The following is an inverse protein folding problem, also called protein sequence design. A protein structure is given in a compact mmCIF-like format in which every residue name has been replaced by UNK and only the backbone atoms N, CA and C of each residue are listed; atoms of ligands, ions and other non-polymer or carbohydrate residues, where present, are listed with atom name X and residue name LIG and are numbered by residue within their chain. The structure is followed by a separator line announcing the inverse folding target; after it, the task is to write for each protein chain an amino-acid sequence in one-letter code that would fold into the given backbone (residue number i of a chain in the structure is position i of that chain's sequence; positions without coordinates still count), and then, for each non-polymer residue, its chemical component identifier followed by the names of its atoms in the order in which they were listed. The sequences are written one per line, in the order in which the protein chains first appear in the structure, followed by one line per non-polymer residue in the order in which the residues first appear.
data_IF_216216465148
#
_entry.id   IF_216216465148
#
_cell.length_a   1.000
_cell.length_b   1.000
_cell.length_c   1.000
_cell.angle_alpha   90.00
_cell.angle_beta   90.00
_cell.angle_gamma   90.00
#
_symmetry.space_group_name_H-M   'P 1'
#
loop_
_entity.id
_entity.type
_entity.pdbx_description
1 polymer ?
#
# COMPACT_ATOMS: atom_id res chain seq x y z
N UNK A 1 3.36 16.80 37.17
CA UNK A 1 2.40 15.88 36.29
C UNK A 1 2.19 16.92 35.37
N UNK A 2 3.08 16.98 34.21
CA UNK A 2 2.56 17.79 33.17
C UNK A 2 1.78 16.93 32.08
N UNK A 3 0.37 17.81 32.26
CA UNK A 3 -0.67 17.37 31.19
C UNK A 3 -0.86 18.36 30.35
N UNK A 4 -0.12 17.83 28.64
CA UNK A 4 -0.29 18.71 27.85
C UNK A 4 -1.46 17.96 27.15
N UNK A 5 -2.80 18.84 27.23
CA UNK A 5 -4.04 19.58 26.58
C UNK A 5 -3.88 20.01 25.57
N UNK A 6 -4.73 19.76 24.26
CA UNK A 6 -4.98 20.76 23.34
C UNK A 6 -6.65 20.34 23.32
N UNK A 7 -7.32 20.99 22.58
CA UNK A 7 -8.31 20.77 21.53
C UNK A 7 -8.91 20.22 20.45
N UNK A 8 -9.82 20.18 19.83
CA UNK A 8 -10.01 19.65 18.56
C UNK A 8 -9.06 20.21 17.40
N UNK A 9 -9.26 18.86 16.38
CA UNK A 9 -8.24 19.51 15.45
C UNK A 9 -7.18 19.67 15.45
N UNK A 10 -6.04 19.38 16.65
CA UNK A 10 -4.63 19.99 17.35
C UNK A 10 -3.64 19.19 17.23
N UNK A 11 -2.76 19.86 16.77
CA UNK A 11 -1.52 19.55 16.87
C UNK A 11 -0.41 19.18 17.90
N UNK A 12 -0.15 18.26 19.22
CA UNK A 12 0.73 18.54 20.22
C UNK A 12 2.00 17.46 19.39
N UNK A 13 3.34 18.40 19.66
CA UNK A 13 4.75 18.23 19.30
C UNK A 13 5.29 18.03 20.62
N UNK A 14 5.84 16.71 20.85
CA UNK A 14 6.68 16.68 22.31
C UNK A 14 7.78 16.31 21.35
N UNK A 15 8.88 17.35 21.57
CA UNK A 15 10.15 17.56 20.59
C UNK A 15 11.04 16.20 21.47
N UNK A 16 11.45 16.97 23.00
CA UNK A 16 12.64 16.10 23.74
C UNK A 16 12.25 16.34 25.10
N UNK A 17 12.41 15.25 25.65
CA UNK A 17 11.85 15.06 27.13
C UNK A 17 12.87 14.14 28.06
N UNK A 18 13.38 14.91 28.70
CA UNK A 18 14.36 14.34 29.63
C UNK A 18 14.54 14.98 30.97
N UNK A 19 13.47 14.51 31.67
CA UNK A 19 13.15 14.72 32.95
C UNK A 19 13.72 13.66 33.81
N UNK A 20 14.20 14.20 34.60
CA UNK A 20 14.89 12.86 36.30
C UNK A 20 13.55 13.09 37.07
N UNK A 21 12.91 11.75 37.18
CA UNK A 21 12.02 11.82 38.40
C UNK A 21 10.75 11.41 37.83
N UNK A 22 10.32 11.68 36.72
CA UNK A 22 8.99 11.66 36.24
C UNK A 22 8.34 9.63 36.19
N UNK A 23 7.04 9.84 37.21
CA UNK A 23 6.86 8.16 37.00
C UNK A 23 5.84 7.74 35.42
N UNK A 24 5.59 9.02 34.93
CA UNK A 24 4.52 8.83 33.58
C UNK A 24 4.37 10.18 32.60
N UNK A 25 4.42 9.88 31.58
CA UNK A 25 4.56 10.51 29.99
C UNK A 25 3.38 10.58 29.56
N UNK A 26 2.28 11.29 29.47
CA UNK A 26 1.47 10.71 28.45
C UNK A 26 0.29 12.35 27.56
N UNK A 27 1.05 12.81 26.67
CA UNK A 27 0.27 13.74 26.18
C UNK A 27 -0.88 13.35 25.80
N UNK A 28 -2.07 14.24 26.08
CA UNK A 28 -3.95 13.93 25.65
C UNK A 28 -4.12 14.98 24.39
N UNK A 29 -4.50 14.30 23.77
CA UNK A 29 -5.83 15.43 22.57
C UNK A 29 -7.00 14.71 22.63
N UNK A 30 -8.22 15.34 21.73
CA UNK A 30 -9.43 14.99 21.63
C UNK A 30 -9.10 14.48 20.26
N UNK A 31 -10.17 14.75 19.58
CA UNK A 31 -10.98 14.11 18.36
C UNK A 31 -9.86 14.87 17.02
N UNK A 32 -9.47 14.05 16.38
CA UNK A 32 -9.01 14.30 15.54
C UNK A 32 -7.36 15.15 15.32
N UNK A 33 -7.03 14.68 17.02
CA UNK A 33 -5.92 15.60 17.28
C UNK A 33 -4.31 14.57 17.08
N UNK A 34 -3.55 14.98 16.66
CA UNK A 34 -1.96 14.82 15.91
C UNK A 34 -1.01 14.67 17.48
N UNK A 35 -1.01 13.85 17.35
CA UNK A 35 -0.07 13.80 18.89
C UNK A 35 1.43 13.09 18.41
N UNK A 36 2.67 14.37 18.14
CA UNK A 36 3.90 13.23 18.00
C UNK A 36 4.57 13.48 19.28
N UNK A 37 5.49 12.04 19.74
CA UNK A 37 6.65 11.98 20.53
C UNK A 37 7.47 12.05 19.77
N UNK A 38 8.56 12.83 19.17
CA UNK A 38 9.65 12.68 18.48
C UNK A 38 10.98 11.83 18.89
N UNK A 39 11.29 12.16 20.40
CA UNK A 39 12.31 11.99 21.47
C UNK A 39 11.80 11.57 22.78
N UNK A 40 11.41 10.78 23.78
CA UNK A 40 11.56 10.02 24.31
C UNK A 40 12.66 9.59 25.30
N UNK A 41 13.44 10.36 26.23
CA UNK A 41 14.45 9.98 26.78
C UNK A 41 14.14 10.10 28.67
N UNK A 42 14.09 9.46 29.26
CA UNK A 42 13.95 9.38 30.71
C UNK A 42 14.32 7.84 31.40
N UNK A 43 14.40 8.86 32.76
CA UNK A 43 13.99 7.72 33.99
C UNK A 43 12.93 7.16 34.15
N UNK A 44 11.83 7.60 33.88
CA UNK A 44 10.34 7.40 33.88
C UNK A 44 9.86 5.98 33.61
N UNK A 45 8.93 5.29 34.29
CA UNK A 45 8.43 4.32 34.22
C UNK A 45 7.23 3.94 33.13
N UNK A 46 6.81 4.66 32.19
CA UNK A 46 5.71 4.74 31.70
C UNK A 46 5.56 5.91 30.89
N UNK A 47 5.26 5.71 29.24
CA UNK A 47 4.76 6.35 28.14
C UNK A 47 3.67 6.05 27.27
N UNK A 48 2.24 6.31 27.94
CA UNK A 48 1.32 6.56 26.97
C UNK A 48 0.49 8.08 26.24
N UNK A 49 0.51 7.98 25.10
CA UNK A 49 0.00 9.27 24.39
C UNK A 49 -1.49 8.34 24.49
N UNK A 50 -2.78 9.46 24.75
CA UNK A 50 -3.84 9.34 25.11
C UNK A 50 -4.74 10.35 23.75
N UNK A 51 -5.46 9.80 22.66
CA UNK A 51 -6.04 10.31 21.75
C UNK A 51 -7.65 9.94 21.62
N UNK A 52 -8.84 10.75 21.22
CA UNK A 52 -10.25 9.63 20.95
C UNK A 52 -9.99 9.53 19.83
N UNK A 53 -11.11 9.95 19.38
CA UNK A 53 -12.08 9.32 17.89
C UNK A 53 -10.54 10.20 16.90
N UNK A 54 -10.75 9.38 15.76
CA UNK A 54 -9.39 9.68 14.61
C UNK A 54 -7.99 10.20 14.97
N UNK A 55 -7.78 10.53 16.43
CA UNK A 55 -6.50 10.71 16.72
C UNK A 55 -5.05 10.06 15.89
N UNK A 56 -4.08 10.72 15.50
CA UNK A 56 -3.15 10.21 15.31
C UNK A 56 -1.53 10.29 16.03
N UNK A 57 -1.75 9.33 17.12
CA UNK A 57 -0.48 9.21 17.94
C UNK A 57 0.36 8.33 17.61
N UNK A 58 2.01 9.34 17.14
CA UNK A 58 3.29 9.14 16.34
C UNK A 58 4.00 9.06 17.81
N UNK A 59 4.94 8.05 18.03
CA UNK A 59 6.06 7.48 18.76
C UNK A 59 7.18 7.92 17.89
N UNK A 60 8.06 8.14 17.41
CA UNK A 60 9.06 8.18 16.53
C UNK A 60 10.29 7.51 17.42
N UNK A 61 10.76 7.50 18.84
CA UNK A 61 12.09 7.05 19.47
C UNK A 61 11.61 7.24 21.11
N UNK A 62 11.33 6.18 21.22
CA UNK A 62 11.20 6.15 23.04
C UNK A 62 12.54 5.03 23.31
N UNK A 63 13.61 5.87 24.05
CA UNK A 63 14.86 4.89 24.29
C UNK A 63 14.69 5.68 26.06
N UNK A 64 15.30 4.02 26.76
CA UNK A 64 15.40 4.33 28.12
C UNK A 64 16.31 3.00 28.72
N UNK A 65 16.16 3.39 29.99
CA UNK A 65 17.05 2.54 30.74
C UNK A 65 16.18 2.02 31.65
N UNK A 66 14.78 2.81 32.12
CA UNK A 66 14.21 2.34 33.01
C UNK A 66 12.10 2.04 32.61
N UNK A 67 12.03 2.43 30.95
CA UNK A 67 10.48 2.15 30.97
C UNK A 67 10.31 0.79 31.16
N UNK A 68 8.99 0.77 31.63
CA UNK A 68 8.68 -0.17 31.86
C UNK A 68 6.96 -0.68 31.04
N UNK A 69 6.62 0.57 30.80
CA UNK A 69 5.68 0.12 29.79
C UNK A 69 5.27 1.30 28.46
N UNK A 70 5.10 1.16 27.48
CA UNK A 70 4.51 1.85 26.36
C UNK A 70 3.40 1.53 26.04
N UNK A 71 2.10 1.96 26.31
CA UNK A 71 0.67 1.79 25.27
C UNK A 71 0.03 3.20 25.06
N UNK A 72 0.24 3.84 23.78
CA UNK A 72 -0.88 4.35 23.37
C UNK A 72 -1.97 3.89 22.86
N UNK A 73 -2.69 4.84 23.27
CA UNK A 73 -4.26 4.29 23.66
C UNK A 73 -5.35 5.44 22.51
N UNK A 74 -5.72 5.08 21.91
CA UNK A 74 -6.59 5.68 20.96
C UNK A 74 -8.44 5.16 20.70
N UNK A 75 -9.60 5.91 20.47
CA UNK A 75 -10.60 5.24 20.32
C UNK A 75 -10.73 4.69 18.64
N UNK A 76 -11.77 5.02 18.22
CA UNK A 76 -12.23 4.58 16.70
C UNK A 76 -11.29 5.28 15.92
N UNK A 77 -11.20 4.94 14.85
CA UNK A 77 -10.59 5.12 13.59
C UNK A 77 -8.81 5.82 13.86
N UNK A 78 -8.24 5.46 15.26
CA UNK A 78 -7.11 6.05 15.59
C UNK A 78 -5.85 5.31 15.04
N UNK A 79 -4.93 6.02 14.24
CA UNK A 79 -3.61 5.70 13.81
C UNK A 79 -2.68 5.56 15.18
N UNK A 80 -2.27 4.42 15.93
CA UNK A 80 -1.34 4.55 16.59
C UNK A 80 0.18 3.83 16.26
N UNK A 81 1.43 4.57 15.97
CA UNK A 81 2.56 3.86 15.50
C UNK A 81 3.63 4.64 16.11
N UNK A 82 4.27 3.27 16.82
CA UNK A 82 4.99 3.35 16.58
C UNK A 82 6.58 2.95 16.21
N UNK A 83 7.33 3.87 16.30
CA UNK A 83 8.18 3.40 14.62
C UNK A 83 9.66 3.08 15.85
N UNK A 84 10.14 3.16 16.94
CA UNK A 84 11.46 2.38 17.46
C UNK A 84 11.02 2.79 19.24
N UNK A 85 11.22 1.64 19.65
CA UNK A 85 10.66 1.48 20.85
C UNK A 85 12.27 0.75 21.74
N UNK A 86 13.11 1.00 22.35
CA UNK A 86 13.99 0.11 23.17
C UNK A 86 14.24 0.77 24.35
N UNK A 87 14.67 -0.38 25.23
CA UNK A 87 14.64 0.10 26.69
C UNK A 87 15.57 -1.63 27.21
N UNK A 88 16.21 -1.49 28.19
CA UNK A 88 16.71 -2.85 28.94
C UNK A 88 15.66 -3.07 29.94
N UNK A 89 14.36 -2.20 30.18
CA UNK A 89 13.64 -2.34 31.26
C UNK A 89 12.12 -2.85 31.18
N UNK A 90 12.10 -2.44 29.46
CA UNK A 90 10.33 -3.00 28.90
C UNK A 90 9.71 -3.82 29.26
N UNK A 91 9.02 -4.31 30.03
CA UNK A 91 7.82 -5.16 30.25
C UNK A 91 6.95 -5.14 29.29
N UNK A 92 6.11 -3.87 28.67
CA UNK A 92 4.99 -4.32 28.17
C UNK A 92 5.42 -3.26 27.09
N UNK A 93 4.76 -3.47 25.71
CA UNK A 93 4.48 -2.65 24.84
C UNK A 93 2.94 -2.71 23.82
N UNK A 94 2.22 -2.22 24.47
CA UNK A 94 0.65 -2.64 23.85
C UNK A 94 0.17 -1.32 23.64
N UNK A 95 0.39 -0.97 22.01
CA UNK A 95 -0.95 0.06 21.33
C UNK A 95 -2.30 -0.97 21.49
N UNK A 96 -3.28 0.30 22.00
CA UNK A 96 -4.43 -0.18 22.04
C UNK A 96 -5.49 0.91 21.36
N UNK A 97 -6.05 0.25 20.74
CA UNK A 97 -7.27 1.32 19.70
C UNK A 97 -8.87 0.28 19.84
N UNK A 98 -9.98 1.27 19.31
CA UNK A 98 -11.16 0.31 19.14
C UNK A 98 -11.50 0.03 17.81
N UNK A 99 -12.81 0.30 17.17
CA UNK A 99 -13.25 -0.38 15.73
C UNK A 99 -11.71 0.58 14.65
N UNK A 100 -11.75 -0.30 13.53
CA UNK A 100 -10.69 0.64 12.85
C UNK A 100 -9.73 1.05 12.89
N UNK A 101 -9.23 1.02 14.17
CA UNK A 101 -8.20 1.62 14.12
C UNK A 101 -6.43 1.02 13.71
N UNK A 102 -5.82 1.43 12.93
CA UNK A 102 -4.23 0.71 12.65
C UNK A 102 -3.16 1.01 14.28
N UNK A 103 -3.15 0.22 14.07
CA UNK A 103 -1.78 -0.31 15.59
C UNK A 103 -0.85 -0.63 14.95
N UNK A 104 0.24 -0.09 14.51
CA UNK A 104 1.86 -0.30 13.96
C UNK A 104 2.86 -0.37 14.77
N UNK A 105 3.89 -1.13 14.91
CA UNK A 105 5.08 -1.19 15.87
C UNK A 105 6.39 -1.12 14.64
N UNK A 106 7.05 -0.50 14.10
CA UNK A 106 8.38 -1.20 13.68
C UNK A 106 9.43 -1.51 14.10
N UNK A 107 9.58 -1.05 15.61
CA UNK A 107 10.73 -1.54 15.82
C UNK A 107 11.06 -1.79 17.25
N UNK A 108 10.75 -3.07 18.11
CA UNK A 108 10.93 -3.15 19.72
C UNK A 108 11.85 -3.66 20.03
N UNK A 109 12.39 -3.53 20.74
CA UNK A 109 14.06 -3.46 21.58
C UNK A 109 13.98 -4.22 22.97
N UNK A 110 13.99 -5.10 23.73
CA UNK A 110 14.17 -4.95 24.98
C UNK A 110 14.80 -6.35 25.69
N UNK A 111 15.23 -6.84 27.09
CA UNK A 111 15.85 -7.77 27.64
C UNK A 111 14.74 -8.52 28.28
N UNK A 112 13.74 -7.49 28.27
CA UNK A 112 12.65 -7.87 29.95
C UNK A 112 11.32 -7.86 29.29
N UNK A 113 11.25 -7.88 28.15
CA UNK A 113 9.41 -7.89 26.97
C UNK A 113 8.96 -9.00 28.08
N UNK A 114 7.96 -8.79 28.80
CA UNK A 114 7.27 -9.75 29.32
C UNK A 114 5.37 -9.91 28.30
N UNK A 115 5.18 -8.75 27.83
CA UNK A 115 4.22 -8.54 26.70
C UNK A 115 4.61 -7.95 25.68
N UNK A 116 4.09 -8.36 24.14
CA UNK A 116 4.24 -7.48 23.29
C UNK A 116 2.82 -8.10 22.38
N UNK A 117 2.16 -6.59 22.20
CA UNK A 117 1.09 -7.42 21.44
C UNK A 117 0.41 -5.98 21.48
N UNK A 118 -0.43 -5.62 20.02
CA UNK A 118 -1.27 -4.43 19.73
C UNK A 118 -2.65 -5.10 20.11
N UNK A 119 -3.92 -4.43 20.58
CA UNK A 119 -4.98 -4.78 20.45
C UNK A 119 -6.12 -4.23 20.39
N UNK A 120 -7.02 -4.41 19.26
CA UNK A 120 -7.73 -3.29 18.81
C UNK A 120 -9.80 -4.40 18.65
N UNK A 121 -10.04 -3.87 18.24
CA UNK A 121 -11.45 -4.72 18.45
C UNK A 121 -11.77 -5.02 16.28
N UNK A 122 -12.96 -4.96 15.97
CA UNK A 122 -13.47 -5.00 14.60
C UNK A 122 -12.70 -4.00 13.80
N UNK A 123 -12.21 -4.71 12.43
CA UNK A 123 -11.77 -3.94 11.50
C UNK A 123 -10.29 -3.12 12.12
N UNK A 124 -9.71 -3.73 13.00
CA UNK A 124 -8.18 -3.16 13.29
C UNK A 124 -7.20 -3.90 12.74
N UNK A 125 -5.97 -3.20 12.31
CA UNK A 125 -4.86 -3.40 11.45
C UNK A 125 -3.76 -3.31 12.44
N UNK A 126 -3.56 -4.57 13.25
CA UNK A 126 -2.84 -4.80 14.25
C UNK A 126 -1.18 -5.34 13.28
N UNK A 127 -0.08 -4.97 13.63
CA UNK A 127 1.12 -4.84 12.76
C UNK A 127 2.51 -4.92 13.48
N UNK A 128 3.43 -5.70 13.98
CA UNK A 128 5.15 -5.81 14.69
C UNK A 128 5.46 -5.98 13.14
N UNK A 129 6.54 -5.41 13.03
CA UNK A 129 7.59 -5.45 11.73
C UNK A 129 8.75 -5.91 12.73
N UNK A 130 9.01 -5.66 13.40
CA UNK A 130 10.09 -6.17 14.06
C UNK A 130 11.03 -6.23 15.32
N UNK A 131 10.46 -7.45 16.34
CA UNK A 131 10.69 -7.48 17.38
C UNK A 131 12.13 -8.57 18.18
N UNK A 132 12.81 -7.86 18.93
CA UNK A 132 13.53 -8.52 19.45
C UNK A 132 13.34 -8.90 21.26
N UNK A 133 14.04 -9.97 21.91
CA UNK A 133 14.05 -10.14 23.22
C UNK A 133 14.98 -11.23 23.95
N UNK A 134 15.29 -11.10 24.56
CA UNK A 134 16.17 -12.40 25.32
C UNK A 134 15.12 -12.69 26.51
N UNK A 135 14.11 -12.88 26.84
CA UNK A 135 13.29 -13.06 28.21
C UNK A 135 11.74 -13.87 27.36
N UNK A 136 11.26 -14.07 26.28
CA UNK A 136 10.27 -14.01 25.60
C UNK A 136 9.46 -15.47 26.73
N UNK A 137 8.47 -15.76 27.82
CA UNK A 137 8.37 -16.72 28.54
C UNK A 137 6.69 -16.81 27.86
N UNK A 138 6.09 -15.88 26.98
CA UNK A 138 5.12 -16.16 26.28
C UNK A 138 4.67 -15.72 25.21
N UNK A 139 4.76 -16.36 24.09
CA UNK A 139 3.89 -15.67 22.39
C UNK A 139 2.25 -16.18 23.10
N UNK A 140 1.00 -15.16 23.03
CA UNK A 140 0.02 -15.97 23.46
C UNK A 140 -0.77 -16.62 22.44
N UNK A 141 -1.39 -17.94 21.99
CA UNK A 141 -2.03 -18.88 20.84
C UNK A 141 -3.38 -18.05 20.92
N UNK A 142 -4.04 -17.80 19.46
CA UNK A 142 -4.88 -19.10 18.53
C UNK A 142 -4.96 -18.78 17.45
N UNK A 143 -4.26 -19.91 16.61
CA UNK A 143 -4.38 -20.43 15.50
C UNK A 143 -4.03 -21.55 14.67
N UNK A 144 -4.96 -22.59 15.28
CA UNK A 144 -5.10 -23.98 14.50
C UNK A 144 -6.01 -24.58 15.86
N UNK A 145 -7.38 -24.63 15.71
CA UNK A 145 -8.51 -25.82 15.81
C UNK A 145 -9.62 -25.13 15.96
N UNK A 146 -10.27 -25.81 14.58
CA UNK A 146 -11.46 -25.62 14.71
C UNK A 146 -12.15 -26.55 13.05
N UNK A 147 -11.67 -27.90 13.39
CA UNK A 147 -12.22 -28.82 11.80
C UNK A 147 -12.55 -29.85 13.26
N UNK A 148 -14.14 -29.89 12.73
CA UNK A 148 -14.93 -30.82 13.23
C UNK A 148 -15.96 -30.71 14.72
N UNK A 149 -16.85 -29.89 14.08
CA UNK A 149 -18.31 -30.16 14.48
C UNK A 149 -19.38 -29.12 14.70
N UNK A 150 -20.21 -29.36 13.98
CA UNK A 150 -21.54 -28.54 14.15
C UNK A 150 -22.15 -28.15 12.84
N UNK A 151 -22.93 -29.96 12.55
CA UNK A 151 -23.85 -29.78 11.54
C UNK A 151 -25.39 -29.46 12.73
N UNK A 152 -26.36 -28.91 11.72
CA UNK A 152 -27.79 -28.96 12.41
C UNK A 152 -28.32 -28.23 13.26
N UNK A 153 -28.35 -26.90 13.02
CA UNK A 153 -30.21 -26.54 13.15
C UNK A 153 -30.84 -25.40 11.52
N UNK A 154 -32.29 -25.48 11.49
CA UNK A 154 -32.22 -25.36 10.10
C UNK A 154 -33.35 -23.87 10.52
N UNK A 155 -33.92 -23.00 10.26
CA UNK A 155 -34.96 -22.08 9.99
C UNK A 155 -35.41 -21.75 11.06
N UNK A 156 -36.09 -20.05 11.23
CA UNK A 156 -36.83 -19.27 10.18
C UNK A 156 -36.32 -17.99 10.27
N UNK A 157 -36.62 -17.37 8.98
CA UNK A 157 -37.18 -15.83 8.50
C UNK A 157 -37.06 -14.61 9.11
N UNK A 158 -36.78 -13.91 8.78
CA UNK A 158 -37.50 -12.50 8.37
C UNK A 158 -36.98 -10.92 9.57
N UNK A 159 -35.55 -10.36 8.98
CA UNK A 159 -35.37 -9.33 9.04
C UNK A 159 -34.88 -8.45 7.85
N UNK A 160 -35.42 -7.47 6.79
CA UNK A 160 -35.16 -7.11 5.93
C UNK A 160 -33.87 -5.97 6.35
N UNK A 161 -32.97 -5.67 5.57
CA UNK A 161 -32.84 -4.36 4.86
C UNK A 161 -31.72 -3.78 6.02
N UNK A 162 -29.84 -4.16 4.98
CA UNK A 162 -29.02 -3.49 4.71
C UNK A 162 -27.75 -4.49 4.75
N UNK A 163 -27.30 -4.66 3.72
CA UNK A 163 -25.98 -4.60 3.23
C UNK A 163 -25.94 -3.79 2.26
N UNK A 164 -24.49 -3.68 2.25
CA UNK A 164 -23.66 -3.30 0.87
C UNK A 164 -23.33 -1.72 1.05
N UNK A 165 -21.58 -1.45 1.10
CA UNK A 165 -20.80 -0.01 0.35
C UNK A 165 -19.40 0.18 0.72
N UNK A 166 -19.25 -0.65 1.37
CA UNK A 166 -18.19 -0.46 1.90
C UNK A 166 -16.67 -0.64 1.17
N UNK A 167 -16.88 -1.92 -0.72
CA UNK A 167 -15.74 -2.55 -0.80
C UNK A 167 -15.42 -1.34 -2.45
N UNK A 168 -15.63 -0.39 -2.19
CA UNK A 168 -15.80 0.95 -3.16
C UNK A 168 -13.91 1.56 -3.64
N UNK A 169 -13.79 1.79 -2.04
CA UNK A 169 -12.70 3.03 -2.04
C UNK A 169 -11.16 2.81 -2.28
N UNK A 170 -11.06 2.15 -3.54
CA UNK A 170 -9.63 1.87 -3.84
C UNK A 170 -8.76 2.69 -3.80
N UNK A 171 -7.44 3.54 -4.04
CA UNK A 171 -6.69 4.66 -4.16
C UNK A 171 -7.19 5.31 -5.69
N UNK A 172 -6.76 4.17 -6.64
CA UNK A 172 -7.52 4.05 -8.07
C UNK A 172 -8.70 5.02 -8.49
N UNK A 173 -9.35 4.66 -7.66
CA UNK A 173 -10.78 5.27 -7.75
C UNK A 173 -11.32 6.61 -7.02
N UNK A 174 -10.29 7.16 -6.24
CA UNK A 174 -10.60 8.28 -5.40
C UNK A 174 -11.03 9.30 -6.07
N UNK A 175 -10.06 10.09 -6.73
CA UNK A 175 -10.44 11.21 -7.95
C UNK A 175 -11.35 10.87 -9.06
N UNK A 176 -12.18 9.59 -9.66
CA UNK A 176 -12.46 9.40 -10.64
C UNK A 176 -13.59 9.82 -10.31
N UNK A 177 -14.74 10.72 -9.29
CA UNK A 177 -16.12 11.62 -9.70
C UNK A 177 -15.58 12.31 -8.19
N UNK A 178 -16.59 13.53 -8.05
CA UNK A 178 -16.60 14.52 -6.78
C UNK A 178 -17.31 13.09 -5.59
N UNK A 179 -18.59 12.18 -6.13
CA UNK A 179 -18.95 11.75 -5.02
C UNK A 179 -18.30 10.25 -4.64
N UNK A 180 -17.40 9.92 -5.89
CA UNK A 180 -16.46 8.75 -5.46
C UNK A 180 -15.29 9.36 -4.17
N UNK A 181 -14.69 10.66 -4.62
CA UNK A 181 -14.03 11.40 -3.57
C UNK A 181 -14.38 12.02 -1.86
N UNK A 182 -15.73 12.05 -2.20
CA UNK A 182 -16.80 12.66 -1.16
C UNK A 182 -16.84 11.38 -0.51
N UNK A 183 -17.37 10.14 -0.81
CA UNK A 183 -17.59 8.91 -0.54
C UNK A 183 -16.25 8.51 -0.06
N UNK A 184 -14.99 8.46 -0.31
CA UNK A 184 -14.23 8.02 0.48
C UNK A 184 -13.04 9.23 1.10
N UNK A 185 -13.62 9.68 1.25
CA UNK A 185 -12.98 10.93 2.67
C UNK A 185 -11.57 11.19 1.96
N UNK A 186 -11.74 12.11 0.67
CA UNK A 186 -10.67 12.43 0.02
C UNK A 186 -10.96 13.31 -0.92
N UNK A 187 -12.21 14.20 -0.98
CA UNK A 187 -12.71 15.42 -1.57
C UNK A 187 -11.78 16.27 -1.16
N UNK A 188 -10.95 17.14 -0.14
CA UNK A 188 -10.49 18.24 -0.10
C UNK A 188 -9.13 17.74 -1.10
N UNK A 189 -8.75 16.61 -0.85
CA UNK A 189 -7.18 15.99 -1.65
C UNK A 189 -7.53 15.94 -3.53
N UNK A 190 -8.53 15.50 -3.79
CA UNK A 190 -8.79 15.26 -5.14
C UNK A 190 -8.84 16.70 -5.73
N UNK A 191 -9.45 17.59 -4.94
CA UNK A 191 -10.08 19.10 -5.50
C UNK A 191 -8.56 19.86 -5.25
N UNK A 192 -8.26 20.10 -4.48
CA UNK A 192 -6.51 20.22 -4.55
C UNK A 192 -5.63 19.94 -5.64
N UNK A 193 -5.77 19.03 -5.79
CA UNK A 193 -5.01 17.87 -7.05
C UNK A 193 -5.37 18.22 -8.39
N UNK A 194 -6.75 18.68 -8.38
CA UNK A 194 -7.43 19.28 -9.51
C UNK A 194 -6.94 20.45 -10.03
N UNK A 195 -6.99 21.64 -8.91
CA UNK A 195 -6.33 22.60 -9.06
C UNK A 195 -4.88 23.03 -9.83
N UNK A 196 -4.15 22.09 -9.33
CA UNK A 196 -3.05 21.89 -9.31
C UNK A 196 -2.91 21.23 -11.19
N UNK A 197 -3.64 20.31 -11.11
CA UNK A 197 -3.43 19.63 -12.75
C UNK A 197 -3.72 20.68 -13.59
N UNK A 198 -5.08 22.11 -13.30
CA UNK A 198 -5.21 22.61 -14.21
C UNK A 198 -4.15 23.63 -15.13
N UNK A 199 -2.48 23.71 -14.15
CA UNK A 199 -1.70 24.04 -14.69
C UNK A 199 -0.49 23.56 -15.15
N UNK A 200 -0.09 22.65 -15.07
CA UNK A 200 0.99 21.89 -15.15
C UNK A 200 0.80 21.20 -16.64
N UNK A 201 1.67 21.93 -17.85
CA UNK A 201 1.42 21.31 -19.61
C UNK A 201 2.58 20.50 -19.45
N UNK A 202 3.15 20.21 -18.72
CA UNK A 202 3.95 19.28 -18.97
C UNK A 202 3.66 17.86 -18.94
N UNK A 203 4.16 17.13 -19.97
CA UNK A 203 4.02 15.64 -20.61
C UNK A 203 4.38 14.78 -19.24
N UNK A 204 3.74 13.77 -18.78
CA UNK A 204 4.06 12.84 -18.05
C UNK A 204 5.55 12.03 -18.27
N UNK A 205 5.59 11.36 -17.66
CA UNK A 205 7.32 10.38 -18.12
C UNK A 205 6.51 9.16 -18.32
N UNK A 206 6.85 8.82 -19.59
CA UNK A 206 6.60 7.32 -20.34
C UNK A 206 7.61 6.43 -19.44
N UNK A 207 6.32 5.34 -18.93
CA UNK A 207 7.31 4.31 -18.67
C UNK A 207 6.58 2.62 -19.31
N UNK A 208 7.39 2.06 -19.93
CA UNK A 208 6.44 0.93 -20.39
C UNK A 208 7.68 -0.14 -19.68
N UNK A 209 6.74 -0.87 -19.32
CA UNK A 209 7.58 -2.54 -18.77
C UNK A 209 6.71 -3.88 -19.85
N UNK A 210 8.15 -4.30 -20.48
CA UNK A 210 7.76 -5.75 -21.21
C UNK A 210 8.22 -6.90 -20.32
N UNK A 211 7.60 -7.89 -19.84
CA UNK A 211 7.76 -8.78 -18.94
C UNK A 211 6.78 -9.65 -19.17
N UNK A 212 7.42 -10.61 -18.34
CA UNK A 212 6.52 -11.92 -18.17
C UNK A 212 6.29 -12.15 -16.91
N UNK A 213 4.47 -12.73 -16.90
CA UNK A 213 4.05 -13.16 -15.61
C UNK A 213 4.87 -14.58 -14.46
N UNK A 214 5.54 -15.22 -14.97
CA UNK A 214 6.55 -15.96 -13.90
C UNK A 214 7.32 -15.85 -13.75
N UNK A 215 8.28 -14.44 -14.55
CA UNK A 215 9.60 -14.34 -14.79
C UNK A 215 10.22 -13.53 -13.45
N UNK A 216 10.55 -14.32 -11.87
CA UNK A 216 10.95 -13.05 -11.09
C UNK A 216 11.71 -12.31 -10.86
N UNK A 217 12.22 -11.71 -11.91
CA UNK A 217 12.61 -10.26 -12.20
C UNK A 217 11.47 -9.61 -12.62
N UNK A 218 10.86 -9.89 -13.13
CA UNK A 218 9.62 -9.13 -13.74
C UNK A 218 8.66 -8.14 -12.40
N UNK A 219 8.19 -9.86 -11.93
CA UNK A 219 7.52 -9.29 -10.65
C UNK A 219 8.48 -8.78 -9.16
N UNK A 220 9.41 -8.83 -9.76
CA UNK A 220 10.14 -8.15 -8.39
C UNK A 220 10.52 -6.66 -8.78
N UNK A 221 10.79 -6.44 -10.06
CA UNK A 221 10.34 -4.52 -10.60
C UNK A 221 9.28 -4.23 -10.52
N UNK A 222 7.86 -4.91 -11.15
CA UNK A 222 6.89 -4.29 -10.52
C UNK A 222 6.20 -4.34 -9.65
N UNK A 223 6.48 -5.50 -8.73
CA UNK A 223 5.95 -4.70 -6.89
C UNK A 223 6.60 -4.23 -6.21
N UNK A 224 7.89 -4.12 -6.55
CA UNK A 224 8.81 -3.74 -5.51
C UNK A 224 9.54 -2.19 -6.05
N UNK A 225 9.02 -2.02 -7.12
CA UNK A 225 9.44 0.01 -7.70
C UNK A 225 8.23 0.58 -8.17
N UNK A 226 8.02 -0.37 -9.63
CA UNK A 226 6.84 0.17 -10.62
C UNK A 226 5.63 0.94 -9.92
N UNK A 227 5.12 -0.45 -8.77
CA UNK A 227 3.29 -0.01 -8.19
C UNK A 227 3.73 0.70 -7.14
N UNK A 228 4.71 1.13 -6.47
CA UNK A 228 4.92 1.83 -5.33
C UNK A 228 5.02 3.27 -5.77
N UNK A 229 6.04 3.48 -7.05
CA UNK A 229 6.10 4.75 -7.91
C UNK A 229 4.75 5.28 -8.18
N UNK A 230 4.47 4.29 -9.35
CA UNK A 230 2.62 5.04 -9.52
C UNK A 230 1.55 5.66 -8.86
N UNK A 231 1.84 4.90 -7.86
CA UNK A 231 0.74 4.72 -6.31
C UNK A 231 1.04 6.58 -6.30
N UNK A 232 2.69 6.86 -6.00
CA UNK A 232 3.23 8.15 -5.29
C UNK A 232 3.05 9.34 -6.50
N UNK A 233 3.40 8.85 -7.28
CA UNK A 233 3.64 10.19 -8.68
C UNK A 233 1.88 9.87 -9.33
N UNK A 234 1.50 9.15 -9.23
CA UNK A 234 0.03 9.36 -9.99
C UNK A 234 0.37 9.97 -11.25
N UNK A 235 -0.25 11.01 -11.58
CA UNK A 235 -0.45 11.59 -12.65
C UNK A 235 0.55 12.82 -14.14
N UNK A 236 1.77 12.12 -12.83
CA UNK A 236 2.74 12.56 -13.69
C UNK A 236 3.92 11.47 -14.51
N UNK A 237 3.55 10.21 -14.15
CA UNK A 237 3.51 8.62 -14.99
C UNK A 237 2.63 8.31 -15.77
N UNK A 238 3.23 7.79 -16.70
CA UNK A 238 2.16 7.41 -17.83
C UNK A 238 2.73 5.41 -18.27
N UNK A 239 1.96 4.43 -18.16
CA UNK A 239 2.37 3.25 -17.51
C UNK A 239 1.57 2.77 -18.83
N UNK A 240 2.84 1.45 -19.55
CA UNK A 240 2.40 1.01 -20.85
C UNK A 240 3.00 -0.42 -19.89
N UNK A 241 2.21 -1.45 -20.38
CA UNK A 241 2.22 -3.44 -19.41
C UNK A 241 2.15 -3.56 -20.73
N UNK A 242 3.08 -4.42 -21.09
CA UNK A 242 3.44 -5.36 -22.42
C UNK A 242 3.79 -6.81 -21.36
N UNK A 243 2.75 -7.32 -21.16
CA UNK A 243 2.72 -8.81 -20.85
C UNK A 243 3.26 -10.14 -22.55
N UNK A 244 3.99 -10.35 -22.50
CA UNK A 244 5.03 -11.27 -23.49
C UNK A 244 6.57 -11.89 -23.11
N UNK A 245 7.59 -10.98 -22.99
CA UNK A 245 8.44 -10.77 -22.98
C UNK A 245 8.96 -11.66 -24.25
N UNK A 246 9.74 -12.91 -23.34
CA UNK A 246 10.53 -13.56 -24.10
C UNK A 246 9.63 -14.77 -25.04
N UNK A 247 8.54 -14.55 -24.88
CA UNK A 247 7.52 -15.29 -25.16
C UNK A 247 7.80 -15.57 -27.15
N UNK A 248 7.60 -16.85 -27.76
CA UNK A 248 7.89 -16.93 -29.01
C UNK A 248 6.42 -17.23 -29.99
N UNK A 249 6.11 -16.59 -30.62
CA UNK A 249 4.70 -17.10 -31.67
C UNK A 249 5.12 -17.74 -32.68
N UNK A 250 4.15 -18.54 -33.35
CA UNK A 250 3.98 -19.34 -34.29
C UNK A 250 2.25 -18.87 -34.69
N UNK A 251 2.10 -19.34 -36.18
CA UNK A 251 0.72 -19.73 -36.50
C UNK A 251 0.46 -21.04 -36.83
N UNK A 252 -0.77 -21.70 -36.43
CA UNK A 252 -1.51 -22.71 -36.60
C UNK A 252 -2.91 -22.43 -37.47
N UNK A 253 -2.87 -22.69 -38.29
CA UNK A 253 -4.30 -22.12 -39.39
C UNK A 253 -4.54 -20.62 -38.93
N UNK A 254 -5.51 -20.26 -38.91
CA UNK A 254 -5.88 -18.82 -38.05
C UNK A 254 -5.51 -18.54 -36.46
N UNK A 255 -4.69 -19.46 -35.88
CA UNK A 255 -4.59 -18.54 -34.42
C UNK A 255 -2.96 -18.95 -34.24
N UNK A 256 -2.83 -17.79 -33.30
CA UNK A 256 -1.50 -17.92 -32.80
C UNK A 256 -1.14 -18.72 -31.78
N UNK A 257 -0.17 -19.06 -31.82
CA UNK A 257 0.41 -20.40 -30.69
C UNK A 257 1.24 -19.80 -30.00
N UNK A 258 1.60 -19.81 -28.72
CA UNK A 258 2.20 -18.93 -27.93
C UNK A 258 3.17 -19.98 -27.19
N UNK A 259 4.35 -20.05 -27.12
CA UNK A 259 5.67 -20.66 -26.56
C UNK A 259 6.17 -20.16 -25.57
N UNK A 260 5.80 -20.10 -23.66
CA UNK A 260 6.61 -19.47 -23.04
C UNK A 260 7.52 -19.64 -22.08
N UNK A 261 8.74 -19.10 -21.82
CA UNK A 261 10.11 -19.81 -21.01
C UNK A 261 9.32 -20.63 -19.66
N UNK A 262 8.16 -20.20 -19.16
CA UNK A 262 8.18 -20.77 -17.77
C UNK A 262 6.77 -21.87 -18.06
N UNK A 263 6.64 -22.67 -19.13
CA UNK A 263 5.72 -23.06 -19.30
C UNK A 263 4.52 -22.54 -20.06
N UNK A 264 3.30 -23.80 -19.73
CA UNK A 264 1.75 -22.98 -19.89
C UNK A 264 1.11 -22.02 -19.11
N UNK A 265 2.02 -21.99 -17.94
CA UNK A 265 1.29 -21.54 -16.75
C UNK A 265 1.65 -19.63 -17.14
N UNK A 266 2.56 -19.53 -17.65
CA UNK A 266 3.52 -17.93 -17.85
C UNK A 266 2.71 -17.64 -19.24
N UNK A 267 2.14 -18.61 -20.00
CA UNK A 267 1.10 -17.91 -21.08
C UNK A 267 -0.14 -17.89 -20.88
N UNK A 268 -0.75 -18.60 -20.27
CA UNK A 268 -2.01 -18.30 -19.19
C UNK A 268 -2.09 -17.38 -18.71
N UNK A 269 -0.87 -16.99 -17.53
CA UNK A 269 -0.79 -15.57 -17.09
C UNK A 269 -0.94 -14.47 -17.88
N UNK A 270 0.27 -14.27 -18.45
CA UNK A 270 0.43 -13.33 -19.64
C UNK A 270 -1.10 -13.19 -20.66
N UNK A 271 -1.76 -13.80 -21.00
CA UNK A 271 -3.15 -13.73 -21.56
C UNK A 271 -4.23 -13.38 -20.75
N UNK A 272 -3.98 -13.59 -19.44
CA UNK A 272 -4.98 -13.23 -18.51
C UNK A 272 -4.43 -11.68 -17.82
N UNK A 273 -3.58 -11.44 -18.10
CA UNK A 273 -2.78 -9.51 -17.46
C UNK A 273 -2.91 -8.81 -18.99
N UNK A 274 -2.53 -9.41 -20.32
CA UNK A 274 -3.21 -8.57 -21.25
C UNK A 274 -4.82 -8.49 -21.34
N UNK A 275 -5.61 -9.37 -20.75
CA UNK A 275 -6.91 -9.18 -21.30
C UNK A 275 -7.52 -8.11 -19.93
N UNK A 276 -6.67 -8.37 -18.57
CA UNK A 276 -7.14 -7.10 -18.00
C UNK A 276 -6.70 -5.66 -18.22
N UNK A 277 -5.63 -5.71 -18.71
CA UNK A 277 -5.10 -4.34 -19.62
C UNK A 277 -6.23 -3.78 -21.02
N UNK A 278 -6.70 -4.32 -21.29
CA UNK A 278 -8.02 -4.19 -22.43
C UNK A 278 -8.86 -4.38 -21.72
N UNK A 279 -9.53 -4.61 -20.95
CA UNK A 279 -11.19 -4.80 -20.16
C UNK A 279 -10.98 -3.82 -19.48
N UNK A 280 -10.54 -3.55 -18.59
CA UNK A 280 -10.23 -2.49 -17.72
C UNK A 280 -9.19 -1.12 -17.14
N UNK A 281 -8.51 -1.03 -18.35
CA UNK A 281 -7.64 0.08 -18.28
C UNK A 281 -6.88 0.51 -17.07
N UNK A 282 -7.24 1.70 -16.45
CA UNK A 282 -6.13 2.24 -15.51
C UNK A 282 -6.60 1.23 -14.03
N UNK A 283 -7.42 0.07 -13.78
CA UNK A 283 -7.57 -0.49 -12.66
C UNK A 283 -7.23 -2.24 -12.46
N UNK A 284 -6.67 -2.07 -14.31
CA UNK A 284 -5.98 -3.45 -14.46
C UNK A 284 -4.43 -3.35 -14.05
N UNK A 285 -3.64 -2.50 -13.35
CA UNK A 285 -2.56 -2.33 -12.61
C UNK A 285 -2.80 -2.52 -11.31
N UNK A 286 -3.33 -2.70 -10.82
CA UNK A 286 -3.82 -3.02 -9.35
C UNK A 286 -3.72 -4.65 -9.33
N UNK A 287 -5.17 -4.83 -10.00
CA UNK A 287 -5.01 -6.49 -10.04
C UNK A 287 -3.71 -7.30 -10.26
N UNK A 288 -3.19 -6.74 -11.55
CA UNK A 288 -1.48 -6.98 -11.85
C UNK A 288 -0.58 -7.15 -10.72
N UNK A 289 -0.47 -6.11 -10.26
CA UNK A 289 0.05 -5.82 -8.65
C UNK A 289 -0.21 -7.27 -7.62
N UNK A 290 -1.66 -7.12 -7.72
CA UNK A 290 -2.11 -7.94 -6.55
C UNK A 290 -1.49 -9.77 -6.95
N UNK A 291 -1.58 -10.33 -8.18
CA UNK A 291 -1.34 -11.34 -8.86
C UNK A 291 0.13 -11.38 -8.72
N UNK A 292 1.16 -10.79 -9.41
CA UNK A 292 2.30 -10.61 -8.94
C UNK A 292 2.82 -10.73 -7.65
N UNK A 293 2.43 -9.92 -6.54
CA UNK A 293 2.74 -10.24 -5.56
C UNK A 293 2.26 -11.93 -4.43
N UNK A 294 1.20 -12.48 -5.21
CA UNK A 294 1.29 -13.91 -4.54
C UNK A 294 1.93 -14.78 -4.64
N UNK A 295 1.98 -15.90 -4.30
CA UNK A 295 3.21 -16.72 -4.69
C UNK A 295 2.89 -17.63 -5.67
N UNK A 296 1.83 -17.84 -6.28
CA UNK A 296 0.97 -18.49 -7.66
C UNK A 296 0.19 -17.27 -8.07
N UNK A 297 0.64 -16.32 -9.49
CA UNK A 297 -0.43 -15.24 -9.60
C UNK A 297 -1.60 -15.88 -10.61
N UNK A 298 -1.48 -17.17 -10.95
CA UNK A 298 -3.32 -17.63 -12.23
C UNK A 298 -4.09 -17.81 -10.60
N UNK A 299 -3.71 -18.40 -9.75
CA UNK A 299 -4.45 -19.19 -8.34
C UNK A 299 -5.01 -17.86 -7.83
N UNK A 300 -4.29 -16.32 -7.58
CA UNK A 300 -4.68 -15.42 -6.91
C UNK A 300 -5.52 -14.85 -7.58
N UNK A 301 -5.43 -15.05 -9.03
CA UNK A 301 -5.88 -13.54 -10.11
C UNK A 301 -7.75 -13.74 -9.74
N UNK A 302 -8.40 -14.47 -9.55
CA UNK A 302 -9.98 -14.23 -9.00
C UNK A 302 -9.97 -13.53 -8.46
N UNK A 303 -9.23 -13.73 -6.98
CA UNK A 303 -9.25 -12.94 -5.57
C UNK A 303 -9.04 -11.85 -6.08
N UNK A 304 -7.79 -11.11 -7.00
CA UNK A 304 -7.32 -9.89 -7.14
C UNK A 304 -8.52 -9.22 -7.53
N UNK A 305 -9.45 -9.90 -8.90
CA UNK A 305 -9.92 -9.63 -10.12
C UNK A 305 -11.26 -8.89 -8.92
N UNK A 306 -11.38 -9.82 -8.29
CA UNK A 306 -13.09 -9.39 -6.91
C UNK A 306 -12.59 -8.24 -5.85
N UNK A 307 -10.96 -7.97 -5.76
CA UNK A 307 -11.05 -7.04 -4.80
C UNK A 307 -10.76 -5.40 -5.72
N UNK A 308 -10.26 -5.57 -6.90
CA UNK A 308 -9.83 -4.42 -7.50
C UNK A 308 -10.97 -4.24 -8.44
N UNK A 309 -11.42 -4.79 -8.87
CA UNK A 309 -12.45 -4.64 -10.17
C UNK A 309 -14.04 -5.86 -9.86
N UNK A 310 -14.69 -5.53 -8.57
CA UNK A 310 -15.55 -6.46 -8.66
C UNK A 310 -17.00 -6.35 -9.48
N UNK A 311 -16.93 -5.44 -10.33
CA UNK A 311 -17.92 -5.04 -12.12
C UNK A 311 -17.15 -5.98 -12.90
N UNK A 312 -16.25 -6.53 -12.93
CA UNK A 312 -15.56 -7.76 -14.44
C UNK A 312 -15.63 -9.49 -13.54
N UNK A 313 -16.75 -9.57 -14.64
CA UNK A 313 -16.82 -11.16 -14.00
C UNK A 313 -15.57 -12.32 -14.84
N UNK A 314 -15.65 -12.80 -13.63
CA UNK A 314 -14.33 -13.39 -13.84
C UNK A 314 -14.58 -14.26 -15.19
N UNK A 315 -16.07 -14.80 -15.38
CA UNK A 315 -16.24 -15.89 -16.97
C UNK A 315 -16.15 -14.83 -18.23
N UNK A 316 -16.23 -13.46 -18.15
CA UNK A 316 -15.91 -12.42 -19.43
C UNK A 316 -14.60 -12.16 -19.14
N UNK A 317 -13.54 -12.48 -18.19
CA UNK A 317 -12.31 -12.49 -17.93
C UNK A 317 -11.76 -13.61 -18.85
N UNK A 318 -12.40 -14.71 -18.27
CA UNK A 318 -11.77 -15.95 -19.38
C UNK A 318 -12.20 -16.33 -20.47
N UNK A 319 -13.30 -15.90 -20.81
CA UNK A 319 -13.77 -15.56 -22.21
C UNK A 319 -12.45 -15.10 -23.06
N UNK A 320 -12.52 -13.85 -22.58
CA UNK A 320 -10.95 -12.63 -23.18
C UNK A 320 -9.96 -13.60 -23.18
N UNK A 321 -9.37 -14.59 -22.39
CA UNK A 321 -8.25 -15.13 -22.18
C UNK A 321 -7.90 -16.42 -22.59
N UNK A 322 -9.38 -17.41 -22.63
CA UNK A 322 -8.79 -18.20 -23.78
C UNK A 322 -9.74 -18.17 -25.58
N UNK A 323 -10.31 -17.23 -25.44
CA UNK A 323 -10.94 -16.65 -26.87
C UNK A 323 -10.11 -16.09 -28.08
N UNK A 324 -11.01 -15.98 -29.01
CA UNK A 324 -9.78 -14.95 -30.00
C UNK A 324 -9.39 -13.80 -29.81
N UNK A 325 -10.14 -12.78 -28.92
CA UNK A 325 -9.77 -11.43 -28.02
C UNK A 325 -8.64 -11.58 -27.61
N UNK A 326 -8.31 -12.26 -26.85
CA UNK A 326 -7.17 -12.70 -26.10
C UNK A 326 -5.97 -12.86 -26.79
N UNK A 327 -6.14 -14.09 -27.90
CA UNK A 327 -4.73 -14.75 -28.75
C UNK A 327 -4.68 -13.11 -29.56
N UNK A 328 -5.69 -12.37 -30.45
CA UNK A 328 -5.48 -11.03 -31.26
C UNK A 328 -4.61 -10.20 -29.86
N UNK A 329 -4.67 -10.26 -28.91
CA UNK A 329 -4.51 -8.99 -28.16
C UNK A 329 -2.91 -9.05 -27.20
N UNK A 330 -3.13 -10.54 -27.62
CA UNK A 330 -1.79 -11.58 -27.19
C UNK A 330 -0.24 -10.89 -28.37
N UNK A 331 -0.88 -11.58 -30.09
CA UNK A 331 -0.12 -11.76 -30.87
C UNK A 331 -0.14 -9.64 -31.32
N UNK A 332 -0.33 -8.66 -30.57
CA UNK A 332 -0.08 -7.20 -30.88
C UNK A 332 0.73 -7.30 -29.49
N UNK A 333 0.88 -7.78 -28.33
CA UNK A 333 2.01 -7.67 -27.71
C UNK A 333 3.28 -7.97 -27.69
N UNK A 334 3.37 -9.34 -28.85
CA UNK A 334 4.16 -9.85 -29.36
C UNK A 334 4.84 -9.02 -30.56
N UNK A 335 4.22 -7.90 -31.43
CA UNK A 335 4.77 -6.56 -32.08
C UNK A 335 5.09 -5.99 -32.09
N UNK A 336 4.53 -5.12 -30.17
CA UNK A 336 5.30 -4.42 -29.85
C UNK A 336 6.31 -4.67 -28.76
N UNK A 337 6.79 -6.22 -29.14
CA UNK A 337 7.91 -6.37 -28.05
C UNK A 337 8.98 -6.49 -29.00
N UNK A 338 8.48 -7.18 -30.26
CA UNK A 338 9.85 -7.36 -31.47
C UNK A 338 9.87 -5.96 -32.23
N UNK A 339 9.21 -5.44 -32.39
CA UNK A 339 9.50 -3.80 -32.78
C UNK A 339 10.58 -2.72 -31.53
N UNK A 340 10.75 -2.88 -30.55
CA UNK A 340 11.60 -2.80 -29.64
C UNK A 340 12.68 -2.25 -30.24
N UNK A 341 13.55 -0.91 -30.17
CA UNK A 341 14.71 -0.77 -30.44
C UNK A 341 15.61 -0.50 -28.92
N UNK A 342 16.62 -0.92 -29.03
CA UNK A 342 17.54 -2.28 -29.74
C UNK A 342 16.32 -3.50 -29.42
N UNK A 343 16.36 -4.31 -29.71
CA UNK A 343 15.64 -5.15 -29.53
C UNK A 343 15.72 -6.09 -28.40
N UNK A 344 15.22 -6.31 -27.50
CA UNK A 344 15.10 -6.94 -26.02
C UNK A 344 15.82 -8.23 -26.07
N UNK A 345 16.83 -8.13 -25.06
CA UNK A 345 17.69 -9.87 -25.04
C UNK A 345 17.16 -10.02 -23.52
N UNK A 346 16.28 -9.32 -22.73
CA UNK A 346 16.22 -10.04 -21.71
C UNK A 346 14.95 -10.06 -20.95
N UNK A 347 14.47 -9.88 -19.94
CA UNK A 347 13.13 -9.49 -19.50
C UNK A 347 13.04 -9.46 -17.96
N UNK A 348 12.84 -8.45 -16.80
CA UNK A 348 12.24 -7.15 -17.57
C UNK A 348 12.70 -6.18 -18.24
N UNK A 349 12.09 -5.84 -19.51
CA UNK A 349 12.51 -4.56 -20.29
C UNK A 349 11.88 -3.26 -19.89
N UNK A 350 12.81 -2.53 -19.62
CA UNK A 350 12.39 -0.98 -19.44
C UNK A 350 12.44 0.39 -20.47
N UNK A 351 11.33 0.65 -20.82
CA UNK A 351 11.23 1.93 -21.87
C UNK A 351 10.96 3.48 -21.06
N UNK A 352 11.54 4.42 -21.21
CA UNK A 352 11.68 6.04 -20.90
C UNK A 352 11.37 6.64 -21.70
N UNK A 353 10.26 7.23 -21.62
CA UNK A 353 10.16 7.77 -22.75
C UNK A 353 9.80 7.21 -24.10
N UNK A 354 9.68 6.04 -24.62
CA UNK A 354 10.03 5.23 -25.44
C UNK A 354 11.61 4.68 -25.93
N UNK A 355 12.40 5.30 -25.13
CA UNK A 355 13.47 4.34 -25.18
C UNK A 355 14.25 4.12 -24.08
N UNK A 356 15.01 2.91 -24.61
CA UNK A 356 15.81 1.91 -23.54
C UNK A 356 17.40 2.09 -23.82
N UNK A 357 17.81 2.00 -22.92
CA UNK A 357 19.43 2.00 -22.50
C UNK A 357 20.04 1.16 -21.45
N UNK A 358 21.10 0.66 -20.85
CA UNK A 358 21.56 -0.07 -19.84
C UNK A 358 21.54 0.76 -18.84
N UNK A 359 21.91 2.01 -19.19
CA UNK A 359 22.29 3.12 -18.16
C UNK A 359 20.42 3.66 -17.20
N UNK A 360 19.60 3.56 -18.43
CA UNK A 360 17.98 4.23 -17.97
C UNK A 360 17.85 2.76 -17.57
N UNK A 361 17.94 1.45 -18.25
CA UNK A 361 17.60 0.41 -17.06
C UNK A 361 17.67 0.15 -15.92
N UNK A 362 19.70 0.03 -15.56
CA UNK A 362 20.16 0.18 -14.51
C UNK A 362 19.40 1.33 -13.55
N UNK A 363 19.39 2.68 -13.83
CA UNK A 363 18.41 3.96 -13.15
C UNK A 363 17.34 3.60 -12.45
N UNK A 364 16.54 3.00 -13.69
CA UNK A 364 14.73 2.27 -13.03
C UNK A 364 14.99 1.15 -11.94
N UNK A 365 15.69 0.38 -11.89
CA UNK A 365 16.28 -0.63 -10.80
C UNK A 365 16.94 -0.02 -9.53
N UNK A 366 17.42 0.73 -9.79
CA UNK A 366 18.21 1.76 -8.57
C UNK A 366 17.14 2.52 -7.53
N UNK A 367 16.36 3.43 -8.50
CA UNK A 367 15.46 4.54 -7.86
C UNK A 367 14.35 4.52 -8.97
N UNK A 368 13.21 3.89 -9.09
CA UNK A 368 12.03 4.25 -10.11
C UNK A 368 12.06 5.65 -9.95
N UNK A 369 11.36 5.89 -8.95
CA UNK A 369 10.56 7.73 -8.23
C UNK A 369 12.17 8.43 -8.75
N UNK A 370 13.07 8.32 -8.13
CA UNK A 370 13.83 9.22 -8.02
C UNK A 370 14.27 9.50 -10.04
N UNK A 371 14.27 8.31 -10.70
CA UNK A 371 14.41 8.81 -11.74
C UNK A 371 13.53 9.30 -12.90
N UNK A 372 12.45 9.20 -12.48
CA UNK A 372 10.88 10.07 -12.31
C UNK A 372 11.02 11.56 -12.31
N UNK A 373 11.46 11.47 -11.11
CA UNK A 373 11.76 12.84 -10.66
C UNK A 373 12.17 13.81 -11.53
N UNK A 374 13.54 13.04 -11.84
CA UNK A 374 14.61 13.61 -12.24
C UNK A 374 14.10 14.14 -13.40
N UNK A 375 13.35 13.19 -14.83
CA UNK A 375 12.94 13.79 -15.98
C UNK A 375 12.08 14.39 -15.84
N UNK A 376 11.10 14.02 -14.95
CA UNK A 376 9.67 15.04 -15.14
C UNK A 376 10.04 16.70 -15.12
N UNK A 377 9.85 17.52 -16.33
CA UNK A 377 10.16 18.75 -16.81
C UNK A 377 8.72 19.76 -16.18
N UNK A 378 7.98 19.39 -15.57
CA UNK A 378 6.74 20.12 -15.13
C UNK A 378 7.02 20.50 -13.63
N UNK A 379 6.16 21.05 -12.74
CA UNK A 379 6.40 21.32 -11.48
C UNK A 379 6.11 19.90 -10.70
N UNK A 380 7.64 19.82 -10.01
CA UNK A 380 7.86 18.92 -9.34
C UNK A 380 6.79 18.85 -7.96
N UNK A 381 6.29 17.59 -7.87
CA UNK A 381 5.53 17.35 -6.27
C UNK A 381 6.79 17.41 -5.41
N UNK A 382 6.43 17.61 -4.07
CA UNK A 382 7.41 17.58 -2.69
C UNK A 382 8.51 16.13 -2.33
N UNK A 383 7.23 15.51 -2.94
CA UNK A 383 8.08 14.14 -2.57
C UNK A 383 9.31 14.09 -3.80
N UNK A 384 9.41 14.70 -5.30
CA UNK A 384 10.47 15.02 -5.83
C UNK A 384 11.39 16.04 -5.54
N UNK A 385 11.37 16.61 -4.81
CA UNK A 385 11.87 17.73 -4.19
C UNK A 385 11.83 19.12 -4.73
N UNK A 386 10.22 19.37 -5.17
CA UNK A 386 9.85 20.32 -5.04
C UNK A 386 9.34 21.10 -4.00
N UNK A 387 8.72 22.82 -4.12
CA UNK A 387 8.44 23.51 -3.17
C UNK A 387 7.06 23.53 -2.83
N UNK A 388 6.84 22.84 -1.82
CA UNK A 388 5.27 23.22 -1.04
C UNK A 388 4.71 24.52 -1.21
N UNK A 389 3.55 23.94 -1.77
CA UNK A 389 2.81 25.43 -2.21
C UNK A 389 2.18 25.73 -0.49
N UNK A 390 2.33 26.54 0.06
CA UNK A 390 1.15 27.27 1.20
C UNK A 390 -0.24 27.96 0.62
N UNK A 391 -0.89 27.67 0.55
CA UNK A 391 -1.64 28.10 0.13
C UNK A 391 -2.29 29.34 1.30
N UNK A 392 -2.09 30.36 1.02
CA UNK A 392 -2.59 31.68 1.93
C UNK A 392 -4.24 31.34 1.99
N UNK A 393 -4.47 30.44 3.45
CA UNK A 393 -6.20 30.54 3.61
C UNK A 393 -6.13 32.37 3.73
N UNK A 394 -7.18 33.11 2.71
CA UNK A 394 -7.74 34.47 2.92
C UNK A 394 -8.89 33.84 3.88
N UNK A 395 -8.72 33.84 4.89
CA UNK A 395 -10.16 34.46 5.89
C UNK A 395 -10.66 35.71 5.33
N UNK A 396 -11.48 36.20 4.82
CA UNK A 396 -12.40 37.28 4.70
C UNK A 396 -12.84 37.82 6.37
N UNK A 397 -12.74 38.97 6.23
CA UNK A 397 -12.95 39.23 7.59
C UNK A 397 -14.63 39.24 8.28
#
# INVERSE_FOLDING_TARGET
MNQHRKGSDSALRVQKTRPSGFRRLGPQGSEGSVLRVQKAQSSGFRLGPQGSEGSVLRVQKAQSSGFRRLSPQGSEDSVLRVQKAQSSGFRRLSPQGSEDSVLRVQKARSSGFRRLGPQGSEGSVLRVQKARSSGFRRLGPDMRALLLLLLLAVWVSSGAGREQEDARCSPSSWCSSVEAAARCGVLQQCLEANLTRSRDTAEPVRIGLYYESLCPGCRGFLTSMLYPTSVLLGDLLDLTLVPYGNAKESIDGDRYIFKCQHGEQECAGNMIEACLLNLTSSKAFSVIYCMELAEDPLKAARACVQAFVPGLSWEKLMTCANGDLGNHIMHQNALKTEALKPTHTYVPWITVNGEHSEDLQSKAFDGLLPLVCELYKGEKPPICGGKSRHFRSYSHK
#
